data_IF_276413580739
#
_entry.id   IF_276413580739
#
_cell.length_a   1.000
_cell.length_b   1.000
_cell.length_c   1.000
_cell.angle_alpha   90.00
_cell.angle_beta   90.00
_cell.angle_gamma   90.00
#
_symmetry.space_group_name_H-M   'P 1'
#
loop_
_entity.id
_entity.type
_entity.pdbx_description
1 polymer ?
#
# COMPACT_ATOMS: atom_id res chain seq x y z
N UNK A 1 -25.20 68.57 -32.03
CA UNK A 1 -24.56 68.27 -31.23
C UNK A 1 -25.34 67.84 -29.50
N UNK A 2 -25.82 68.94 -29.01
CA UNK A 2 -26.45 68.87 -27.84
C UNK A 2 -27.74 67.05 -28.00
N UNK A 3 -28.04 67.01 -28.71
CA UNK A 3 -28.97 66.15 -29.22
C UNK A 3 -28.32 64.54 -28.67
N UNK A 4 -27.29 64.40 -29.61
CA UNK A 4 -26.37 63.01 -29.35
C UNK A 4 -25.35 63.23 -27.48
N UNK A 5 -25.78 64.23 -26.85
CA UNK A 5 -24.76 64.51 -25.92
C UNK A 5 -25.99 63.69 -24.55
N UNK A 6 -27.45 63.89 -24.91
CA UNK A 6 -28.45 63.74 -24.06
C UNK A 6 -28.55 62.13 -24.41
N UNK A 7 -28.68 61.82 -25.62
CA UNK A 7 -28.73 60.35 -26.28
C UNK A 7 -27.79 59.60 -24.74
N UNK A 8 -26.54 60.20 -24.95
CA UNK A 8 -25.30 59.17 -24.77
C UNK A 8 -25.19 59.44 -23.01
N UNK A 9 -25.50 60.30 -22.83
CA UNK A 9 -25.77 60.89 -21.63
C UNK A 9 -27.03 59.66 -20.87
N UNK A 10 -28.31 59.54 -21.43
CA UNK A 10 -29.24 58.43 -21.04
C UNK A 10 -28.46 57.24 -21.12
N UNK A 11 -27.50 56.70 -21.92
CA UNK A 11 -27.70 55.16 -22.16
C UNK A 11 -26.55 54.69 -20.97
N UNK A 12 -25.39 56.03 -20.48
CA UNK A 12 -24.66 55.52 -19.55
C UNK A 12 -25.63 55.76 -18.09
N UNK A 13 -26.15 56.42 -18.35
CA UNK A 13 -27.39 56.11 -16.65
C UNK A 13 -28.07 55.25 -16.77
N UNK A 14 -28.61 54.66 -18.24
CA UNK A 14 -28.95 53.66 -17.74
C UNK A 14 -28.16 51.89 -17.80
N UNK A 15 -27.10 52.03 -18.18
CA UNK A 15 -25.65 51.36 -17.98
C UNK A 15 -25.25 51.15 -16.82
N UNK A 16 -25.59 51.89 -15.84
CA UNK A 16 -24.85 52.80 -14.45
C UNK A 16 -25.98 51.38 -14.04
N UNK A 17 -27.37 52.11 -13.90
CA UNK A 17 -28.45 51.28 -13.39
C UNK A 17 -28.58 49.76 -13.45
N UNK A 18 -28.33 49.52 -14.68
CA UNK A 18 -28.51 48.30 -15.05
C UNK A 18 -26.92 47.19 -14.08
N UNK A 19 -25.75 47.81 -14.32
CA UNK A 19 -24.75 47.50 -12.89
C UNK A 19 -24.94 47.26 -11.61
N UNK A 20 -25.74 48.48 -10.98
CA UNK A 20 -25.84 48.52 -9.57
C UNK A 20 -27.36 47.74 -9.02
N UNK A 21 -28.05 46.95 -10.34
CA UNK A 21 -29.14 46.45 -10.29
C UNK A 21 -28.61 44.93 -10.17
N UNK A 22 -27.92 44.56 -11.21
CA UNK A 22 -26.94 43.63 -11.23
C UNK A 22 -26.01 43.12 -9.80
N UNK A 23 -25.55 44.20 -9.36
CA UNK A 23 -24.63 44.05 -8.00
C UNK A 23 -25.97 43.98 -6.75
N UNK A 24 -26.82 44.50 -6.46
CA UNK A 24 -27.65 44.10 -5.80
C UNK A 24 -28.75 43.09 -6.24
N UNK A 25 -29.19 42.39 -7.13
CA UNK A 25 -29.30 41.16 -7.16
C UNK A 25 -28.81 39.71 -6.68
N UNK A 26 -27.89 40.19 -5.95
CA UNK A 26 -27.00 39.26 -4.97
C UNK A 26 -27.02 37.73 -5.43
N UNK A 27 -26.90 37.73 -6.91
CA UNK A 27 -25.80 36.43 -7.48
C UNK A 27 -24.44 37.12 -7.33
N UNK A 28 -23.86 36.29 -6.22
CA UNK A 28 -22.59 36.61 -6.18
C UNK A 28 -21.59 35.41 -7.11
N UNK A 29 -21.62 35.95 -8.15
CA UNK A 29 -20.60 35.41 -9.21
C UNK A 29 -19.30 35.39 -8.68
N UNK A 30 -19.16 34.43 -7.55
CA UNK A 30 -18.33 34.34 -6.77
C UNK A 30 -17.16 33.58 -8.03
N UNK A 31 -16.15 34.74 -7.74
CA UNK A 31 -14.68 34.95 -8.76
C UNK A 31 -14.20 33.30 -8.82
N UNK A 32 -14.33 32.04 -9.69
CA UNK A 32 -13.87 31.15 -9.65
C UNK A 32 -12.32 30.81 -9.09
N UNK A 33 -12.41 30.45 -7.46
CA UNK A 33 -10.95 30.53 -6.37
C UNK A 33 -10.47 29.50 -7.42
N UNK A 34 -9.67 29.43 -7.95
CA UNK A 34 -8.63 27.94 -8.51
C UNK A 34 -8.34 27.28 -7.05
N UNK A 35 -8.59 27.55 -6.08
CA UNK A 35 -7.64 26.44 -4.92
C UNK A 35 -8.82 25.98 -3.50
N UNK A 36 -10.05 26.72 -4.19
CA UNK A 36 -11.08 26.00 -2.97
C UNK A 36 -11.26 24.82 -3.08
N UNK A 37 -10.95 24.43 -1.41
CA UNK A 37 -10.87 23.05 -1.14
C UNK A 37 -12.42 22.20 -1.24
N UNK A 38 -12.73 21.00 -2.04
CA UNK A 38 -14.21 20.41 -2.36
C UNK A 38 -14.42 20.21 -0.93
N UNK A 39 -13.82 19.40 0.23
CA UNK A 39 -14.31 19.43 1.36
C UNK A 39 -13.63 19.99 2.22
N UNK A 40 -14.08 20.41 3.68
CA UNK A 40 -13.50 21.11 4.81
C UNK A 40 -13.27 20.32 5.90
N UNK A 41 -12.24 19.67 6.08
CA UNK A 41 -11.98 18.62 7.42
C UNK A 41 -10.73 18.55 7.71
N UNK A 42 -10.63 18.57 9.11
CA UNK A 42 -9.64 18.20 9.82
C UNK A 42 -9.03 16.58 9.72
N UNK A 43 -8.75 16.51 9.05
CA UNK A 43 -7.66 14.88 8.80
C UNK A 43 -7.39 14.35 10.38
N UNK A 44 -6.58 15.05 11.00
CA UNK A 44 -6.15 14.74 12.20
C UNK A 44 -7.08 14.34 12.94
N UNK A 45 -8.28 14.98 13.53
CA UNK A 45 -9.29 14.87 14.16
C UNK A 45 -9.87 13.22 14.03
N UNK A 46 -10.26 13.05 12.59
CA UNK A 46 -10.62 12.05 12.10
C UNK A 46 -10.47 10.62 13.11
N UNK A 47 -11.71 10.45 13.60
CA UNK A 47 -11.52 9.01 14.38
C UNK A 47 -12.81 7.42 13.50
N UNK A 48 -13.57 8.63 12.55
CA UNK A 48 -13.72 7.58 11.40
C UNK A 48 -14.48 8.03 10.44
N UNK A 49 -14.65 6.93 9.53
CA UNK A 49 -14.71 6.88 8.09
C UNK A 49 -15.54 5.66 7.70
N UNK A 50 -16.85 5.94 6.72
CA UNK A 50 -17.70 5.15 5.84
C UNK A 50 -17.83 5.63 4.68
N UNK A 51 -17.53 3.64 4.35
CA UNK A 51 -17.89 4.44 2.62
C UNK A 51 -19.29 2.90 2.45
N UNK A 52 -19.95 3.74 1.65
CA UNK A 52 -21.19 2.90 1.24
C UNK A 52 -21.01 2.64 -0.60
N UNK A 53 -21.65 1.55 -1.28
CA UNK A 53 -21.78 1.77 -2.83
C UNK A 53 -23.38 1.49 -2.88
N UNK A 54 -24.28 1.22 -2.00
CA UNK A 54 -25.37 0.58 -2.13
C UNK A 54 -25.87 -0.55 -2.05
N UNK A 55 -24.71 -1.29 -1.89
CA UNK A 55 -24.59 -2.63 -1.95
C UNK A 55 -23.78 -3.32 -0.70
N UNK A 56 -22.50 -2.56 -0.69
CA UNK A 56 -21.93 -3.23 0.23
C UNK A 56 -21.69 -1.64 1.37
N UNK A 57 -20.75 -1.88 2.67
CA UNK A 57 -20.63 -0.65 3.30
C UNK A 57 -19.14 -1.24 4.37
N UNK A 58 -18.22 -0.33 4.10
CA UNK A 58 -17.42 -0.60 5.27
C UNK A 58 -17.24 0.39 6.32
N UNK A 59 -17.27 0.33 7.87
CA UNK A 59 -16.84 1.10 8.76
C UNK A 59 -15.62 1.09 9.58
N UNK A 60 -14.70 1.97 9.15
CA UNK A 60 -13.63 2.16 9.60
C UNK A 60 -13.23 3.10 10.65
N UNK A 61 -13.11 2.60 12.47
CA UNK A 61 -12.38 3.69 12.95
C UNK A 61 -11.13 3.29 13.35
N UNK A 62 -10.81 4.28 14.17
CA UNK A 62 -9.22 5.01 14.73
C UNK A 62 -9.80 4.53 16.23
N UNK A 63 -8.63 3.90 16.58
CA UNK A 63 -8.36 3.80 18.11
C UNK A 63 -7.24 3.60 18.46
N UNK A 64 -6.45 4.12 19.63
CA UNK A 64 -5.36 4.43 19.77
C UNK A 64 -4.04 5.31 18.77
N UNK A 65 -4.72 5.41 17.91
CA UNK A 65 -4.06 6.10 16.84
C UNK A 65 -4.25 5.11 14.93
N UNK A 66 -4.53 4.11 15.66
CA UNK A 66 -4.62 2.75 14.74
C UNK A 66 -6.07 2.56 13.90
N UNK A 67 -6.24 2.77 12.33
CA UNK A 67 -7.73 2.36 11.75
C UNK A 67 -7.73 0.98 12.01
N UNK A 68 -9.03 0.58 12.14
CA UNK A 68 -9.48 -1.14 12.90
C UNK A 68 -11.30 -1.01 12.45
N UNK A 69 -11.57 -2.21 11.72
CA UNK A 69 -12.35 -2.50 11.21
C UNK A 69 -13.27 -3.05 12.34
N UNK A 70 -13.84 -2.36 12.87
CA UNK A 70 -14.75 -3.10 13.96
C UNK A 70 -15.94 -4.56 13.33
N UNK A 71 -16.69 -4.08 12.28
CA UNK A 71 -17.33 -4.90 12.07
C UNK A 71 -16.76 -6.73 12.32
N UNK A 72 -15.20 -6.30 11.30
CA UNK A 72 -14.35 -7.85 11.01
C UNK A 72 -13.99 -7.83 12.63
N UNK A 73 -14.51 -7.60 14.21
CA UNK A 73 -13.48 -8.23 15.62
C UNK A 73 -12.96 -6.90 15.63
N UNK A 74 -12.81 -5.68 15.12
CA UNK A 74 -11.95 -5.38 15.27
C UNK A 74 -10.09 -4.50 14.86
N UNK A 75 -10.29 -5.60 13.84
CA UNK A 75 -9.10 -6.20 12.66
C UNK A 75 -8.56 -5.00 12.41
N UNK A 76 -7.37 -5.01 12.27
CA UNK A 76 -6.53 -4.01 11.72
C UNK A 76 -6.53 -3.87 10.74
N UNK A 77 -6.52 -2.33 9.95
CA UNK A 77 -7.13 -1.92 8.45
C UNK A 77 -5.30 -1.51 8.34
N UNK A 78 -5.12 -1.14 6.69
CA UNK A 78 -4.42 -0.60 6.15
C UNK A 78 -4.26 0.91 6.50
N UNK A 79 -3.36 0.81 7.19
CA UNK A 79 -2.98 2.56 7.63
C UNK A 79 -2.75 3.10 6.19
N UNK A 80 -2.03 2.58 5.23
CA UNK A 80 -1.19 3.46 4.39
C UNK A 80 -2.87 3.56 3.37
N UNK A 81 -3.46 2.55 3.36
CA UNK A 81 -4.73 2.81 2.53
C UNK A 81 -5.64 3.73 2.79
N UNK A 82 -5.99 3.77 3.76
CA UNK A 82 -6.85 4.89 4.80
C UNK A 82 -5.76 6.52 4.83
N UNK A 83 -4.54 6.55 5.37
CA UNK A 83 -4.22 7.47 5.22
C UNK A 83 -4.32 8.31 3.71
N UNK A 84 -3.95 7.16 2.60
CA UNK A 84 -3.74 8.19 0.92
C UNK A 84 -5.36 8.43 0.48
N UNK A 85 -6.19 7.87 0.74
CA UNK A 85 -7.83 8.08 0.54
C UNK A 85 -7.95 9.50 1.37
N UNK A 86 -7.85 9.56 2.29
CA UNK A 86 -8.06 10.71 3.58
C UNK A 86 -6.45 11.88 2.83
N UNK A 87 -5.94 11.93 2.54
CA UNK A 87 -5.15 12.60 1.86
C UNK A 87 -5.41 13.54 0.67
N UNK A 88 -5.85 12.16 -0.29
CA UNK A 88 -6.69 12.36 -1.88
C UNK A 88 -8.26 13.19 -1.47
N UNK A 89 -8.86 12.79 -0.55
CA UNK A 89 -10.24 13.60 -0.04
C UNK A 89 -9.61 15.45 0.30
N UNK A 90 -8.76 15.21 0.98
CA UNK A 90 -8.23 16.36 1.69
C UNK A 90 -7.27 17.64 0.36
N UNK A 91 -7.28 16.78 -0.31
CA UNK A 91 -6.07 17.62 -1.91
C UNK A 91 -7.44 18.09 -2.70
N UNK A 92 -8.63 17.45 -3.11
CA UNK A 92 -9.61 17.64 -4.22
C UNK A 92 -10.20 19.26 -4.08
N UNK A 93 -10.26 19.68 -4.72
CA UNK A 93 -10.22 20.72 -5.33
C UNK A 93 -11.53 20.79 -6.16
N UNK A 94 -12.03 21.67 -5.76
CA UNK A 94 -13.49 22.47 -6.77
C UNK A 94 -13.09 23.41 -7.92
N UNK A 95 -13.89 22.79 -8.97
CA UNK A 95 -13.52 23.57 -10.70
C UNK A 95 -14.67 24.54 -10.40
N UNK A 96 -15.32 24.18 -12.18
CA UNK A 96 -16.53 24.98 -12.50
C UNK A 96 -17.63 23.76 -12.07
N UNK A 97 -18.75 24.04 -11.23
CA UNK A 97 -19.28 23.50 -10.83
C UNK A 97 -20.09 23.58 -12.45
N UNK A 98 -20.57 21.62 -12.71
CA UNK A 98 -20.64 21.44 -14.19
C UNK A 98 -22.76 21.60 -14.02
N UNK A 99 -23.08 21.42 -12.88
CA UNK A 99 -24.49 21.78 -12.38
C UNK A 99 -24.45 22.18 -11.32
N UNK A 100 -26.13 22.38 -10.98
CA UNK A 100 -25.99 22.95 -9.64
C UNK A 100 -27.87 21.89 -9.11
N UNK A 101 -28.97 21.11 -9.78
CA UNK A 101 -30.00 21.04 -10.03
C UNK A 101 -29.69 19.84 -9.16
N UNK A 102 -30.90 19.41 -8.73
CA UNK A 102 -31.70 17.65 -8.29
C UNK A 102 -31.68 16.82 -9.14
N UNK A 103 -31.92 16.92 -10.41
CA UNK A 103 -32.35 16.22 -11.40
C UNK A 103 -30.92 16.06 -12.31
N UNK A 104 -29.95 16.97 -11.87
CA UNK A 104 -28.52 16.69 -12.53
C UNK A 104 -27.66 15.54 -11.25
N UNK A 105 -28.19 16.00 -9.86
CA UNK A 105 -27.32 15.15 -8.87
C UNK A 105 -28.19 13.52 -9.05
N UNK A 106 -29.36 13.25 -9.70
CA UNK A 106 -29.80 12.06 -9.78
C UNK A 106 -29.13 11.57 -11.54
N UNK A 107 -29.60 12.32 -12.29
CA UNK A 107 -28.57 11.95 -13.65
C UNK A 107 -27.04 11.31 -13.21
N UNK A 108 -26.00 11.98 -12.59
CA UNK A 108 -25.00 12.22 -12.22
C UNK A 108 -24.63 11.18 -11.07
N UNK A 109 -25.65 10.59 -10.54
CA UNK A 109 -25.73 9.61 -9.39
C UNK A 109 -24.87 10.59 -8.39
N UNK A 110 -24.85 11.32 -8.03
CA UNK A 110 -24.74 11.89 -6.96
C UNK A 110 -25.88 12.59 -5.82
N UNK A 111 -26.81 12.21 -5.84
CA UNK A 111 -27.56 12.29 -4.90
C UNK A 111 -27.66 11.76 -3.96
N UNK A 112 -28.44 11.42 -2.28
CA UNK A 112 -28.75 10.85 -1.45
C UNK A 112 -29.14 9.28 -1.28
N UNK A 113 -30.18 9.49 -2.86
CA UNK A 113 -30.81 7.63 -3.35
C UNK A 113 -30.08 7.27 -4.17
N UNK A 114 -29.36 7.98 -4.92
CA UNK A 114 -28.62 7.41 -5.92
C UNK A 114 -26.57 8.08 -6.72
N UNK A 115 -25.84 6.70 -5.83
CA UNK A 115 -24.45 7.31 -6.01
C UNK A 115 -23.77 5.75 -6.53
N UNK A 116 -22.53 6.50 -6.73
CA UNK A 116 -21.61 5.07 -6.68
C UNK A 116 -20.81 4.64 -5.34
N UNK A 117 -20.56 5.85 -4.57
CA UNK A 117 -19.76 6.22 -3.28
C UNK A 117 -20.33 6.71 -2.83
N UNK A 118 -20.43 6.59 -1.29
CA UNK A 118 -20.94 7.73 -0.42
C UNK A 118 -20.17 7.66 1.00
N UNK A 119 -18.79 8.70 0.96
CA UNK A 119 -17.82 8.80 1.75
C UNK A 119 -18.63 9.75 3.02
N UNK A 120 -18.44 9.40 4.18
CA UNK A 120 -18.79 10.26 5.61
C UNK A 120 -17.81 9.99 6.32
N UNK A 121 -17.15 11.18 6.66
CA UNK A 121 -15.92 11.58 7.44
C UNK A 121 -16.55 11.61 9.19
N UNK A 122 -16.06 11.10 9.91
CA UNK A 122 -16.65 11.31 11.02
C UNK A 122 -15.18 11.21 12.10
N UNK A 123 -15.84 12.27 13.03
CA UNK A 123 -15.05 12.75 14.75
C UNK A 123 -15.76 12.98 15.46
N UNK A 124 -15.34 12.36 17.05
CA UNK A 124 -16.62 12.04 17.95
C UNK A 124 -17.89 11.66 17.62
N UNK A 125 -18.50 10.55 16.76
CA UNK A 125 -19.20 10.34 16.17
C UNK A 125 -20.47 11.16 15.53
N UNK A 126 -19.73 12.78 14.98
CA UNK A 126 -20.43 13.57 14.63
C UNK A 126 -19.89 13.50 13.35
N UNK A 127 -21.05 13.87 11.97
CA UNK A 127 -20.07 13.72 10.74
C UNK A 127 -19.92 15.46 10.17
N UNK A 128 -18.21 14.97 9.53
CA UNK A 128 -17.87 16.04 9.67
C UNK A 128 -17.75 16.87 8.05
N UNK A 129 -18.08 15.59 7.21
CA UNK A 129 -17.81 16.22 5.63
C UNK A 129 -18.32 14.65 5.40
N UNK A 130 -19.51 14.93 4.38
CA UNK A 130 -20.59 14.00 3.20
C UNK A 130 -19.30 14.06 1.75
N UNK A 131 -19.00 13.11 1.24
CA UNK A 131 -19.30 12.92 -0.41
C UNK A 131 -19.73 12.29 -1.06
N UNK A 132 -20.47 13.03 -2.06
CA UNK A 132 -21.19 11.63 -2.78
C UNK A 132 -20.37 11.47 -3.85
N UNK A 133 -19.83 10.57 -5.00
CA UNK A 133 -19.50 10.19 -6.33
C UNK A 133 -20.39 9.44 -6.87
N UNK A 134 -20.20 9.73 -7.90
CA UNK A 134 -21.11 9.36 -8.97
C UNK A 134 -20.12 8.87 -10.39
N UNK A 135 -21.22 8.90 -11.42
CA UNK A 135 -20.71 8.65 -12.83
C UNK A 135 -19.34 9.28 -13.42
N UNK A 136 -18.46 8.74 -13.94
CA UNK A 136 -17.37 9.48 -14.44
C UNK A 136 -17.82 9.83 -16.01
N UNK A 137 -17.47 11.21 -16.10
CA UNK A 137 -16.99 12.07 -17.64
C UNK A 137 -16.22 11.23 -18.88
N UNK A 138 -15.47 11.02 -18.24
CA UNK A 138 -14.07 10.29 -19.06
C UNK A 138 -13.25 10.07 -18.20
N UNK A 139 -12.04 9.71 -18.52
CA UNK A 139 -10.78 9.13 -18.00
C UNK A 139 -10.57 10.03 -16.56
N UNK A 140 -10.02 9.36 -15.59
CA UNK A 140 -9.86 9.48 -13.95
C UNK A 140 -10.30 10.92 -13.69
N UNK A 141 -12.01 10.93 -13.99
CA UNK A 141 -12.55 11.99 -13.47
C UNK A 141 -14.12 11.30 -13.11
N UNK A 142 -14.72 11.89 -12.11
CA UNK A 142 -15.66 11.67 -11.55
C UNK A 142 -16.80 12.61 -10.89
N UNK A 143 -18.04 12.78 -11.22
CA UNK A 143 -19.05 13.43 -10.82
C UNK A 143 -18.66 13.47 -9.25
N UNK A 144 -18.72 14.43 -8.59
CA UNK A 144 -19.01 14.38 -7.24
C UNK A 144 -19.76 15.38 -6.63
N UNK A 145 -20.29 15.66 -5.02
CA UNK A 145 -21.44 16.63 -5.06
C UNK A 145 -20.69 16.51 -2.84
N UNK A 146 -20.92 18.01 -2.39
CA UNK A 146 -20.34 17.65 -0.70
C UNK A 146 -21.87 17.54 0.05
N UNK A 147 -21.82 17.01 0.56
CA UNK A 147 -23.13 16.48 1.12
C UNK A 147 -23.83 17.94 1.69
N UNK A 148 -22.88 18.91 1.91
CA UNK A 148 -23.76 20.41 2.09
C UNK A 148 -23.89 21.24 1.47
N UNK A 149 -23.68 21.03 -0.01
CA UNK A 149 -23.86 21.61 -1.34
C UNK A 149 -24.48 21.00 -2.38
N UNK A 150 -25.33 22.33 -3.52
CA UNK A 150 -25.91 21.76 -4.07
C UNK A 150 -24.94 21.26 -5.80
N UNK A 151 -23.77 22.08 -5.85
CA UNK A 151 -22.86 22.31 -6.43
C UNK A 151 -21.95 20.82 -6.69
N UNK A 152 -21.92 20.74 -8.36
CA UNK A 152 -21.37 19.08 -8.73
C UNK A 152 -20.27 19.73 -9.49
N UNK A 153 -19.05 18.58 -9.04
CA UNK A 153 -17.76 19.24 -9.69
C UNK A 153 -17.72 17.76 -10.65
N UNK A 154 -16.63 18.01 -11.67
CA UNK A 154 -15.56 16.76 -12.10
C UNK A 154 -14.93 17.03 -11.58
N UNK A 155 -13.99 15.77 -10.77
CA UNK A 155 -12.82 15.61 -10.28
C UNK A 155 -11.99 14.65 -10.40
N UNK A 156 -10.37 14.38 -10.20
CA UNK A 156 -9.46 13.77 -10.50
C UNK A 156 -9.77 12.75 -9.14
N UNK A 157 -10.81 11.58 -9.57
CA UNK A 157 -10.85 10.53 -8.35
C UNK A 157 -11.63 9.61 -9.04
N UNK A 158 -11.20 8.19 -8.35
CA UNK A 158 -11.44 6.93 -8.88
C UNK A 158 -12.70 6.46 -7.96
N UNK A 159 -13.36 5.50 -7.90
CA UNK A 159 -14.56 4.75 -7.19
C UNK A 159 -13.82 3.65 -6.37
N UNK A 160 -13.02 3.10 -7.15
CA UNK A 160 -11.51 2.04 -6.92
C UNK A 160 -11.09 2.33 -5.37
N UNK A 161 -10.47 3.77 -5.86
CA UNK A 161 -10.27 4.44 -4.08
C UNK A 161 -10.43 4.59 -2.98
N UNK A 162 -11.94 4.08 -3.42
CA UNK A 162 -13.35 4.17 -1.96
C UNK A 162 -13.75 3.07 -2.00
N UNK A 163 -13.30 1.87 -2.05
CA UNK A 163 -14.12 0.77 -1.91
C UNK A 163 -14.73 0.19 -0.91
N UNK A 164 -16.28 -0.03 -0.80
CA UNK A 164 -16.86 -0.40 -0.19
C UNK A 164 -16.81 -1.37 0.57
N UNK A 165 -15.90 -2.62 -0.11
CA UNK A 165 -15.76 -4.02 0.50
C UNK A 165 -14.59 -3.77 1.42
N UNK A 166 -14.55 -4.26 2.92
CA UNK A 166 -14.08 -4.29 3.87
C UNK A 166 -12.39 -4.88 3.46
N UNK A 167 -12.22 -6.27 2.83
CA UNK A 167 -11.64 -6.89 2.40
C UNK A 167 -10.32 -6.25 1.52
N UNK A 168 -10.80 -4.99 1.02
CA UNK A 168 -9.77 -3.81 0.74
C UNK A 168 -9.57 -2.86 1.04
N UNK A 169 -9.45 -2.85 3.22
CA UNK A 169 -8.87 -1.92 3.97
C UNK A 169 -8.40 -2.95 4.78
N UNK A 170 -8.32 -4.15 5.09
CA UNK A 170 -7.86 -4.83 6.10
C UNK A 170 -5.87 -4.48 5.79
N UNK A 171 -5.22 -4.93 7.03
CA UNK A 171 -4.19 -5.10 6.91
C UNK A 171 -3.67 -6.72 6.60
N UNK A 172 -3.29 -6.67 5.40
CA UNK A 172 -2.95 -7.81 4.25
C UNK A 172 -1.74 -8.35 5.02
N UNK A 173 -0.30 -7.14 5.49
CA UNK A 173 0.71 -7.79 5.98
C UNK A 173 0.30 -8.08 7.20
N UNK A 174 -0.56 -8.95 8.06
CA UNK A 174 -0.68 -8.69 9.45
C UNK A 174 0.10 -9.77 9.97
N UNK A 175 0.57 -10.49 8.81
CA UNK A 175 1.32 -12.11 8.60
C UNK A 175 3.06 -12.08 8.57
N UNK A 176 3.25 -10.76 8.27
CA UNK A 176 4.73 -10.50 7.72
C UNK A 176 5.91 -10.53 9.28
N UNK A 177 6.91 -10.52 9.07
CA UNK A 177 7.52 -10.61 9.89
C UNK A 177 9.04 -10.14 9.33
N UNK A 178 10.09 -9.52 10.26
CA UNK A 178 10.93 -9.22 10.20
C UNK A 178 11.92 -10.08 9.93
N UNK A 179 12.64 -10.53 9.00
CA UNK A 179 13.32 -11.69 9.28
C UNK A 179 14.93 -12.09 9.95
N UNK A 180 15.44 -10.42 10.82
CA UNK A 180 16.55 -10.67 11.40
C UNK A 180 15.62 -11.20 12.74
N UNK A 181 14.40 -11.29 12.89
CA UNK A 181 13.69 -11.67 14.84
C UNK A 181 13.48 -13.02 14.54
N UNK A 182 13.62 -14.06 13.42
CA UNK A 182 13.71 -15.17 13.04
C UNK A 182 14.73 -15.33 13.85
N UNK A 183 14.47 -16.68 14.97
CA UNK A 183 15.75 -17.47 15.74
C UNK A 183 16.17 -18.74 15.37
N UNK A 184 14.49 -19.28 14.79
CA UNK A 184 14.49 -20.61 14.75
C UNK A 184 13.06 -21.46 13.70
N UNK A 185 12.67 -22.35 12.52
CA UNK A 185 11.81 -22.50 11.53
C UNK A 185 12.13 -24.10 11.64
N UNK A 186 10.44 -25.12 12.10
CA UNK A 186 10.39 -25.76 12.03
C UNK A 186 9.50 -26.05 11.26
N UNK A 187 9.49 -26.96 10.30
CA UNK A 187 8.88 -27.54 9.70
C UNK A 187 9.11 -29.37 9.34
N UNK A 188 7.97 -29.81 8.85
CA UNK A 188 7.96 -31.14 8.68
C UNK A 188 9.28 -31.83 8.08
N UNK A 189 10.10 -32.53 9.16
CA UNK A 189 11.39 -33.01 8.00
C UNK A 189 12.43 -32.36 8.18
N UNK A 190 12.55 -31.27 8.66
CA UNK A 190 14.03 -30.62 9.22
C UNK A 190 13.61 -29.22 9.56
N UNK A 191 14.31 -28.72 10.40
CA UNK A 191 14.75 -27.85 11.45
C UNK A 191 15.90 -26.93 10.56
N UNK A 192 15.24 -25.42 11.07
CA UNK A 192 16.56 -24.32 10.63
C UNK A 192 16.64 -23.77 11.83
N UNK A 193 18.02 -23.56 12.44
CA UNK A 193 18.27 -22.60 13.56
C UNK A 193 19.34 -21.86 13.01
N UNK A 194 19.04 -20.17 13.70
CA UNK A 194 19.82 -19.23 13.59
C UNK A 194 21.12 -19.92 14.16
N UNK A 195 22.36 -19.94 13.43
CA UNK A 195 23.99 -19.82 13.74
C UNK A 195 24.49 -18.52 12.79
N UNK A 196 25.50 -18.02 13.69
CA UNK A 196 26.52 -16.73 12.88
C UNK A 196 25.97 -15.92 11.79
N UNK A 197 24.55 -15.89 12.50
CA UNK A 197 23.34 -14.57 11.83
C UNK A 197 22.99 -14.92 10.52
N UNK A 198 22.91 -16.30 10.18
CA UNK A 198 22.20 -17.47 9.09
C UNK A 198 21.68 -18.90 9.89
N UNK A 199 20.49 -18.93 9.31
CA UNK A 199 19.43 -19.69 9.04
C UNK A 199 20.17 -21.43 8.73
N UNK A 200 20.48 -22.14 9.22
CA UNK A 200 20.93 -23.12 8.76
C UNK A 200 20.36 -24.73 9.59
N UNK A 201 20.27 -25.86 8.62
CA UNK A 201 20.01 -27.24 9.18
C UNK A 201 20.61 -27.64 10.32
N UNK A 202 19.66 -27.86 11.51
CA UNK A 202 20.27 -28.27 12.56
C UNK A 202 21.01 -29.83 12.95
N UNK A 203 21.13 -30.39 11.52
CA UNK A 203 21.04 -31.98 11.53
C UNK A 203 21.77 -32.40 10.22
N UNK A 204 23.40 -31.42 10.06
CA UNK A 204 23.39 -31.75 8.74
C UNK A 204 24.78 -32.85 9.27
N UNK A 205 24.98 -34.03 8.31
CA UNK A 205 26.12 -34.59 8.25
C UNK A 205 27.68 -34.07 7.83
N UNK A 206 28.59 -34.96 8.07
CA UNK A 206 29.56 -34.57 8.14
C UNK A 206 30.06 -33.58 6.82
N UNK A 207 29.64 -34.31 5.56
CA UNK A 207 29.64 -33.78 4.33
C UNK A 207 28.60 -32.33 3.91
N UNK A 208 27.93 -32.20 4.69
CA UNK A 208 27.10 -31.46 4.36
C UNK A 208 26.91 -29.61 4.66
N UNK A 209 26.37 -29.41 3.89
CA UNK A 209 26.37 -27.62 4.66
C UNK A 209 24.85 -27.38 4.40
N UNK A 210 24.19 -26.03 5.03
CA UNK A 210 22.96 -25.56 4.53
C UNK A 210 23.45 -24.93 3.36
N UNK A 211 22.39 -24.81 2.16
CA UNK A 211 22.21 -23.88 1.02
C UNK A 211 21.55 -22.44 1.59
N UNK A 212 22.61 -21.33 1.51
CA UNK A 212 22.48 -20.06 1.92
C UNK A 212 21.29 -19.28 1.25
N UNK A 213 21.22 -20.01 -0.21
CA UNK A 213 20.69 -19.74 -0.50
C UNK A 213 18.70 -20.10 -0.20
N UNK A 214 19.15 -21.16 -0.85
CA UNK A 214 17.53 -21.88 -0.29
C UNK A 214 16.75 -21.49 0.68
N UNK A 215 17.68 -21.68 2.25
CA UNK A 215 17.39 -21.30 3.45
C UNK A 215 17.14 -19.98 3.57
N UNK A 216 17.61 -18.54 2.61
CA UNK A 216 16.93 -17.58 2.42
C UNK A 216 15.58 -17.21 1.59
N UNK A 217 15.54 -18.05 0.51
CA UNK A 217 14.79 -18.11 -0.05
C UNK A 217 13.27 -18.98 0.78
N UNK A 218 13.25 -19.97 1.31
CA UNK A 218 12.30 -20.24 2.11
C UNK A 218 11.61 -19.52 3.64
N UNK A 219 12.64 -18.65 3.99
CA UNK A 219 13.10 -17.60 5.19
C UNK A 219 12.10 -16.41 4.27
N UNK A 220 12.43 -15.95 3.53
CA UNK A 220 11.58 -14.67 2.88
C UNK A 220 10.25 -15.19 2.58
N UNK A 221 9.94 -16.29 2.31
CA UNK A 221 8.68 -16.61 2.04
C UNK A 221 7.93 -16.90 3.00
N UNK A 222 8.52 -17.72 4.27
CA UNK A 222 7.49 -17.33 5.61
C UNK A 222 7.42 -16.70 5.58
N UNK A 223 8.49 -14.87 6.26
CA UNK A 223 8.05 -13.60 6.70
C UNK A 223 7.29 -12.71 5.60
N UNK A 224 7.42 -12.69 4.63
CA UNK A 224 6.67 -12.38 3.71
C UNK A 224 5.50 -12.98 2.83
N UNK A 225 4.48 -13.63 4.17
CA UNK A 225 3.71 -14.06 3.73
C UNK A 225 1.83 -13.48 4.08
N UNK A 226 1.19 -12.96 2.88
CA UNK A 226 0.07 -12.22 2.77
C UNK A 226 -0.84 -12.85 3.05
N UNK A 227 -2.31 -11.88 3.75
CA UNK A 227 -3.85 -12.78 3.56
C UNK A 227 -4.34 -12.01 1.76
N UNK A 228 -5.29 -12.45 1.74
CA UNK A 228 -6.22 -12.45 0.46
C UNK A 228 -7.05 -11.92 1.49
N UNK A 229 -7.71 -12.56 2.21
CA UNK A 229 -9.23 -12.09 3.19
C UNK A 229 -9.56 -12.45 4.65
N UNK A 230 -9.96 -12.23 5.39
CA UNK A 230 -10.66 -12.62 6.74
C UNK A 230 -11.73 -13.46 6.03
N UNK A 231 -11.53 -14.59 6.95
CA UNK A 231 -12.51 -15.93 7.13
C UNK A 231 -13.39 -15.84 8.40
N UNK A 232 -12.95 -14.87 9.74
CA UNK A 232 -13.61 -14.63 11.04
C UNK A 232 -12.76 -15.18 12.02
N UNK A 233 -13.18 -15.07 12.86
CA UNK A 233 -12.37 -15.88 14.00
C UNK A 233 -13.45 -17.01 14.78
N UNK A 234 -14.68 -17.40 14.18
CA UNK A 234 -15.10 -18.57 14.49
C UNK A 234 -14.44 -19.95 13.45
N UNK A 235 -13.94 -21.23 13.83
CA UNK A 235 -13.77 -22.32 13.49
C UNK A 235 -15.34 -22.58 12.50
N UNK A 236 -14.88 -23.04 11.06
CA UNK A 236 -15.57 -24.05 10.41
C UNK A 236 -15.20 -25.20 10.21
N UNK A 237 -16.05 -25.98 10.21
CA UNK A 237 -15.86 -27.21 9.30
C UNK A 237 -15.24 -27.27 8.18
N UNK A 238 -15.67 -27.01 7.26
CA UNK A 238 -15.58 -26.53 5.78
C UNK A 238 -14.05 -26.06 5.65
N UNK A 239 -13.07 -25.31 6.86
CA UNK A 239 -11.46 -25.00 6.88
C UNK A 239 -10.69 -25.88 7.16
N UNK A 240 -10.82 -27.78 7.61
CA UNK A 240 -10.23 -28.36 7.89
C UNK A 240 -8.80 -28.25 8.34
N UNK A 241 -9.24 -27.72 9.42
CA UNK A 241 -7.89 -27.58 10.08
C UNK A 241 -7.62 -28.58 11.22
N UNK A 242 -8.58 -29.49 10.83
CA UNK A 242 -8.10 -31.06 11.74
C UNK A 242 -7.10 -31.89 10.57
N UNK A 243 -6.56 -31.59 9.08
CA UNK A 243 -6.04 -32.00 9.02
C UNK A 243 -5.25 -31.02 8.00
N UNK A 244 -4.34 -30.72 8.64
CA UNK A 244 -3.59 -29.50 8.10
C UNK A 244 -2.72 -29.52 6.99
N UNK A 245 -2.63 -29.42 5.31
CA UNK A 245 -1.62 -29.81 4.88
C UNK A 245 -0.60 -28.99 5.29
N UNK A 246 -0.08 -28.40 6.02
CA UNK A 246 1.16 -27.91 6.54
C UNK A 246 1.11 -27.40 7.64
N UNK A 247 2.01 -27.18 8.34
CA UNK A 247 2.71 -26.92 9.89
C UNK A 247 3.97 -25.94 10.09
N UNK A 248 3.81 -25.62 10.47
CA UNK A 248 5.39 -24.53 10.53
C UNK A 248 5.58 -23.59 11.64
N UNK A 249 6.29 -23.58 12.87
CA UNK A 249 6.96 -23.01 13.92
C UNK A 249 7.65 -22.54 13.24
N UNK A 250 7.43 -20.50 13.72
CA UNK A 250 8.63 -20.07 13.72
C UNK A 250 8.91 -19.47 14.98
N UNK A 251 10.47 -19.26 15.66
CA UNK A 251 10.46 -18.77 17.09
C UNK A 251 11.06 -17.74 17.05
N UNK A 252 10.63 -16.60 17.06
CA UNK A 252 11.51 -15.45 17.29
C UNK A 252 12.48 -15.61 18.58
N UNK A 253 13.35 -14.45 17.96
CA UNK A 253 14.82 -13.92 19.20
C UNK A 253 14.20 -13.60 20.17
N UNK A 254 12.93 -13.20 20.87
CA UNK A 254 12.39 -13.06 22.14
C UNK A 254 11.73 -14.06 22.42
N UNK A 255 12.32 -15.34 22.00
CA UNK A 255 11.07 -16.63 22.38
C UNK A 255 10.03 -17.09 22.19
N UNK A 256 9.05 -15.62 21.55
CA UNK A 256 8.28 -16.31 21.03
C UNK A 256 7.71 -17.01 20.14
N UNK A 257 6.86 -18.21 20.21
CA UNK A 257 6.82 -19.12 19.40
C UNK A 257 5.59 -19.27 18.79
N UNK A 258 5.36 -18.89 17.15
CA UNK A 258 4.08 -18.44 16.11
C UNK A 258 3.93 -20.06 15.68
N UNK A 259 2.76 -20.54 15.91
CA UNK A 259 2.19 -21.68 14.44
C UNK A 259 1.46 -21.25 14.07
N UNK A 260 2.15 -21.78 12.31
CA UNK A 260 0.92 -21.67 11.37
C UNK A 260 0.81 -22.88 10.94
N UNK A 261 -0.56 -22.86 10.76
CA UNK A 261 -1.12 -24.34 10.38
C UNK A 261 -2.43 -23.71 9.07
N UNK A 262 -1.54 -24.56 7.68
CA UNK A 262 -2.51 -24.27 7.07
C UNK A 262 -3.00 -25.59 6.19
N UNK A 263 -4.29 -25.37 6.05
CA UNK A 263 -5.14 -26.53 5.31
C UNK A 263 -5.47 -26.11 4.13
N UNK A 264 -5.82 -26.98 3.69
CA UNK A 264 -6.68 -26.67 2.07
C UNK A 264 -8.07 -27.30 1.82
N UNK A 265 -8.87 -26.49 1.96
CA UNK A 265 -10.55 -26.64 1.76
C UNK A 265 -10.47 -27.81 0.47
N UNK A 266 -12.10 -28.38 0.20
CA UNK A 266 -12.48 -29.06 -0.73
C UNK A 266 -12.07 -28.10 -2.03
N UNK A 267 -11.75 -28.50 -3.11
CA UNK A 267 -12.11 -27.84 -4.52
C UNK A 267 -11.68 -26.12 -4.31
N UNK A 268 -10.48 -26.02 -3.14
CA UNK A 268 -10.41 -24.57 -3.04
C UNK A 268 -8.91 -24.09 -4.06
N UNK A 269 -8.93 -22.81 -4.42
CA UNK A 269 -7.35 -22.06 -5.05
C UNK A 269 -7.21 -21.52 -4.15
N UNK A 270 -7.25 -21.56 -2.61
CA UNK A 270 -6.03 -21.13 -1.46
C UNK A 270 -6.73 -22.07 -0.40
N UNK A 271 -5.31 -21.37 0.51
CA UNK A 271 -5.03 -21.93 2.22
C UNK A 271 -6.22 -21.70 3.02
N UNK A 272 -6.42 -21.88 4.22
CA UNK A 272 -7.04 -21.43 5.37
C UNK A 272 -5.83 -21.43 6.02
N UNK A 273 -5.43 -20.95 6.40
CA UNK A 273 -4.00 -19.91 7.68
C UNK A 273 -5.40 -19.96 8.77
N UNK A 274 -4.62 -20.57 9.72
CA UNK A 274 -4.80 -20.17 11.56
C UNK A 274 -3.44 -19.78 12.15
N UNK A 275 -3.02 -18.54 12.59
CA UNK A 275 -1.61 -18.20 13.25
C UNK A 275 -2.34 -18.55 14.61
N UNK A 276 -1.26 -18.84 15.52
CA UNK A 276 -1.10 -18.85 17.11
C UNK A 276 -1.43 -18.14 18.05
N UNK A 277 -1.04 -16.75 17.50
CA UNK A 277 -1.42 -16.08 18.22
C UNK A 277 -2.63 -14.56 17.72
N UNK A 278 -3.11 -15.13 16.44
CA UNK A 278 -4.19 -14.39 16.15
C UNK A 278 -5.15 -15.16 16.24
N UNK A 279 -6.38 -14.18 16.30
CA UNK A 279 -7.96 -14.66 16.67
C UNK A 279 -8.56 -15.49 15.53
N UNK A 280 -7.94 -14.47 14.21
CA UNK A 280 -8.77 -14.95 12.79
C UNK A 280 -8.11 -16.22 12.41
N UNK A 281 -9.48 -16.64 11.07
CA UNK A 281 -8.61 -17.84 9.84
C UNK A 281 -8.43 -16.80 8.65
N UNK A 282 -7.14 -16.99 8.07
CA UNK A 282 -7.14 -16.25 6.60
C UNK A 282 -7.14 -17.04 6.02
N UNK A 283 -7.57 -16.28 4.79
CA UNK A 283 -7.66 -16.55 3.37
C UNK A 283 -6.03 -16.46 2.93
N UNK A 284 -5.30 -17.51 2.28
CA UNK A 284 -3.74 -17.16 1.76
C UNK A 284 -4.02 -17.85 0.10
N UNK A 285 -3.05 -17.41 -0.52
CA UNK A 285 -3.07 -17.94 -1.97
C UNK A 285 -2.10 -19.26 -2.04
N UNK A 286 -2.66 -19.76 -3.02
CA UNK A 286 -1.79 -21.20 -3.15
C UNK A 286 -0.49 -20.66 -3.43
N UNK A 287 0.06 -19.91 -4.64
CA UNK A 287 1.26 -19.80 -5.09
C UNK A 287 2.00 -19.19 -3.73
N UNK A 288 1.64 -18.49 -2.68
CA UNK A 288 2.40 -18.68 -1.59
C UNK A 288 2.74 -19.41 -0.61
N UNK A 289 2.20 -20.12 -0.45
CA UNK A 289 2.08 -21.59 0.45
C UNK A 289 2.75 -23.02 -0.62
N UNK A 290 2.42 -22.59 -1.77
CA UNK A 290 2.99 -24.34 -2.53
C UNK A 290 4.42 -24.47 -2.30
N UNK A 291 5.11 -23.30 -2.87
CA UNK A 291 6.62 -23.15 -2.89
C UNK A 291 7.04 -23.20 -1.10
N UNK A 292 6.50 -22.88 -0.11
CA UNK A 292 7.04 -23.15 1.40
C UNK A 292 7.15 -24.97 1.52
N UNK A 293 6.05 -25.45 1.10
CA UNK A 293 4.99 -26.63 1.52
C UNK A 293 6.26 -27.68 0.24
N UNK A 294 6.62 -27.18 -0.93
CA UNK A 294 7.39 -28.20 -1.51
C UNK A 294 9.27 -28.15 -1.02
N UNK A 295 9.17 -27.20 -0.31
CA UNK A 295 10.73 -27.08 0.83
C UNK A 295 11.35 -28.85 1.38
N UNK A 296 11.99 -29.15 1.08
CA UNK A 296 12.34 -30.51 0.96
C UNK A 296 13.81 -30.21 1.99
N UNK A 297 14.22 -31.10 2.81
CA UNK A 297 15.58 -30.99 3.73
C UNK A 297 16.56 -31.15 2.47
N UNK A 298 16.60 -31.89 1.42
CA UNK A 298 17.10 -32.18 -0.12
C UNK A 298 17.81 -30.87 -0.47
N UNK A 299 16.69 -29.95 -0.52
CA UNK A 299 16.59 -28.49 -1.55
C UNK A 299 17.47 -27.85 -0.10
N UNK A 300 17.38 -27.77 0.94
CA UNK A 300 18.16 -26.98 1.76
C UNK A 300 19.82 -27.03 2.39
N UNK A 301 19.91 -28.37 2.00
CA UNK A 301 20.80 -29.14 1.72
C UNK A 301 22.28 -29.60 0.73
N UNK A 302 23.35 -28.80 0.66
CA UNK A 302 24.23 -29.59 -0.68
C UNK A 302 25.77 -30.07 -0.27
N UNK A 303 26.70 -30.44 -0.58
CA UNK A 303 27.56 -30.84 -0.35
C UNK A 303 28.73 -29.82 0.05
N UNK A 304 29.21 -29.71 1.21
CA UNK A 304 30.53 -28.96 1.41
C UNK A 304 31.55 -29.07 0.67
N UNK A 305 32.05 -27.70 -0.19
CA UNK A 305 32.98 -28.06 -1.03
C UNK A 305 34.18 -27.68 -0.10
N UNK A 306 34.84 -28.72 -0.05
CA UNK A 306 36.06 -28.59 0.31
C UNK A 306 36.95 -27.28 -0.22
N UNK A 307 37.26 -26.51 0.67
CA UNK A 307 37.83 -25.11 0.31
C UNK A 307 39.16 -25.97 0.23
N UNK A 308 39.94 -25.84 -1.06
CA UNK A 308 41.49 -26.30 -0.72
C UNK A 308 42.29 -24.88 -0.55
N UNK A 309 42.61 -25.59 0.68
CA UNK A 309 43.35 -24.34 1.39
C UNK A 309 44.96 -24.06 0.30
N UNK A 310 45.14 -23.58 -0.61
CA UNK A 310 45.92 -23.39 -1.54
C UNK A 310 47.25 -22.36 -0.50
N UNK A 311 48.12 -23.45 0.15
CA UNK A 311 48.90 -23.09 1.00
C UNK A 311 49.68 -21.91 -0.04
N UNK A 312 50.44 -21.22 -0.20
CA UNK A 312 51.55 -20.54 -0.57
C UNK A 312 52.93 -21.15 -0.39
N UNK A 313 53.12 -22.46 -1.55
CA UNK A 313 54.02 -22.51 -1.62
C UNK A 313 55.30 -21.96 -1.84
N UNK A 314 56.16 -22.34 -0.94
CA UNK A 314 57.30 -21.31 -0.30
C UNK A 314 58.24 -21.15 -1.67
N UNK A 315 58.55 -19.88 -1.68
CA UNK A 315 59.81 -19.73 -2.46
C UNK A 315 61.04 -20.14 -1.80
N UNK A 316 62.06 -20.93 -2.19
CA UNK A 316 63.11 -21.08 -2.15
C UNK A 316 63.90 -20.21 -3.26
N UNK A 317 64.37 -18.78 -2.52
CA UNK A 317 65.20 -18.45 -3.11
C UNK A 317 66.72 -19.26 -3.59
N UNK A 318 66.94 -19.25 -4.47
CA UNK A 318 68.57 -19.96 -4.91
C UNK A 318 69.41 -18.49 -5.69
N UNK A 319 70.19 -18.75 -4.78
CA UNK A 319 70.96 -16.92 -4.74
C UNK A 319 72.03 -17.71 -5.76
N UNK A 320 72.33 -17.04 -6.77
CA UNK A 320 73.36 -16.92 -7.94
C UNK A 320 73.63 -15.64 -8.49
N UNK A 321 74.49 -14.78 -8.26
CA UNK A 321 75.59 -13.70 -8.84
C UNK A 321 74.93 -13.54 -10.36
N UNK A 322 75.33 -12.79 -10.95
CA UNK A 322 76.25 -11.92 -11.80
C UNK A 322 76.28 -10.51 -12.25
N UNK A 323 76.24 -9.21 -12.04
CA UNK A 323 77.08 -8.35 -13.04
C UNK A 323 77.22 -7.51 -13.94
N UNK A 324 76.26 -6.67 -14.18
CA UNK A 324 77.10 -5.71 -15.23
C UNK A 324 76.20 -4.87 -15.76
N UNK A 325 76.22 -3.74 -15.93
CA UNK A 325 75.93 -2.87 -16.60
C UNK A 325 74.97 -2.32 -17.49
N UNK A 326 75.22 -0.74 -17.02
CA UNK A 326 75.04 0.79 -17.67
C UNK A 326 73.92 0.97 -18.66
N UNK A 327 73.24 1.72 -18.52
CA UNK A 327 72.93 3.49 -18.95
C UNK A 327 71.52 3.94 -19.96
N UNK A 328 71.43 5.01 -19.69
CA UNK A 328 70.85 6.08 -20.80
C UNK A 328 69.45 5.78 -20.77
N UNK A 329 68.41 6.71 -20.23
CA UNK A 329 68.69 8.56 -20.46
C UNK A 329 67.25 8.52 -21.34
N UNK A 330 66.36 9.35 -20.96
CA UNK A 330 65.82 10.53 -21.44
C UNK A 330 64.26 10.43 -21.50
N UNK A 331 63.84 11.45 -20.66
CA UNK A 331 63.36 12.61 -20.89
C UNK A 331 61.97 12.73 -22.02
N UNK A 332 60.95 13.05 -22.13
CA UNK A 332 60.23 14.17 -22.40
C UNK A 332 58.13 13.79 -22.04
N UNK A 333 58.03 14.78 -21.26
CA UNK A 333 57.61 15.93 -21.44
C UNK A 333 56.28 15.72 -22.41
N UNK A 334 54.84 16.21 -22.55
CA UNK A 334 54.55 17.73 -22.01
C UNK A 334 52.90 17.20 -22.45
N UNK A 335 51.97 17.95 -21.82
CA UNK A 335 50.86 19.24 -22.00
C UNK A 335 49.65 18.43 -22.85
N UNK A 336 48.96 18.83 -22.42
CA UNK A 336 47.92 19.55 -23.37
C UNK A 336 46.21 18.69 -23.18
N UNK A 337 45.60 19.58 -21.84
CA UNK A 337 44.77 20.15 -21.69
C UNK A 337 43.54 20.02 -22.68
N UNK A 338 42.46 20.94 -22.02
CA UNK A 338 41.26 21.67 -22.67
C UNK A 338 39.98 20.48 -23.45
N UNK A 339 38.84 20.66 -22.38
CA UNK A 339 37.41 21.30 -22.52
C UNK A 339 36.90 21.32 -23.37
N UNK A 340 35.51 20.78 -23.40
CA UNK A 340 34.58 21.74 -23.77
C UNK A 340 33.01 20.85 -24.57
N UNK A 341 32.19 20.77 -23.70
CA UNK A 341 30.34 21.61 -23.78
C UNK A 341 29.68 20.73 -24.68
N UNK A 342 28.94 20.36 -24.70
CA UNK A 342 27.21 20.74 -25.22
C UNK A 342 26.69 19.87 -25.82
N UNK A 343 25.26 19.34 -25.33
CA UNK A 343 23.84 20.11 -25.24
C UNK A 343 23.13 18.53 -24.56
#
# INVERSE_FOLDING_TARGET
>A
MKSRIIVLSGVLAAQLVLAAALNLTGEEYGAFQAEEKLLSFNKQKLDGLRIEDGTDNVLLKKQEGKWLLPVSGDFPASQRNVEQLLDKLATLEKGWPVAKTRSAAQRFRVDEEQFERKLVLVYDDDEQATLFVGSSPGFRKVYVRAGDGDEIFAVDFNTWEADAKADNWIDKDILALDESNVERVEMPGFILQRADGKLQVTDLGEKEQTSGEESRALLGKLTGLRIQSLLGAEAKPAYRQDEPALEVKITRISGEVLGYRFSKPEDAAYYVLKRSDLEHYFKVAEYMVDPVKETTREKLVQDRTEEVSSEPAGDKRDEKDDVSSAAEDRESEVDGESAKEGK
#
